data_IF_873327207797
#
_entry.id   IF_873327207797
#
_cell.length_a   1.000
_cell.length_b   1.000
_cell.length_c   1.000
_cell.angle_alpha   90.00
_cell.angle_beta   90.00
_cell.angle_gamma   90.00
#
_symmetry.space_group_name_H-M   'P 1'
#
loop_
_entity.id
_entity.type
_entity.pdbx_description
1 polymer ?
#
# COMPACT_ATOMS: atom_id res chain seq x y z
N UNK A 1 -32.04 114.48 -9.64
CA UNK A 1 -31.14 115.11 -8.37
C UNK A 1 -31.83 113.88 -7.45
N UNK A 2 -30.95 113.00 -6.69
CA UNK A 2 -29.57 113.06 -6.42
C UNK A 2 -28.55 112.19 -7.25
N UNK A 3 -27.31 112.44 -7.28
CA UNK A 3 -26.20 111.50 -7.76
C UNK A 3 -25.62 110.44 -6.01
N UNK A 4 -25.88 109.64 -5.99
CA UNK A 4 -25.05 109.13 -4.81
C UNK A 4 -23.89 107.73 -5.36
N UNK A 5 -22.52 108.62 -5.94
CA UNK A 5 -21.61 107.70 -6.00
C UNK A 5 -21.17 107.28 -4.54
N UNK A 6 -20.97 106.23 -4.20
CA UNK A 6 -20.20 105.87 -3.23
C UNK A 6 -19.08 104.42 -3.48
N UNK A 7 -17.94 105.44 -3.02
CA UNK A 7 -16.99 105.19 -3.59
C UNK A 7 -16.56 103.29 -2.47
N UNK A 8 -16.41 102.58 -3.81
CA UNK A 8 -15.71 101.79 -3.61
C UNK A 8 -14.34 101.29 -3.10
N UNK A 9 -14.29 100.90 -1.73
CA UNK A 9 -12.66 100.60 -1.25
C UNK A 9 -12.84 99.08 -2.21
N UNK A 10 -11.64 99.01 -3.00
CA UNK A 10 -11.16 97.59 -4.25
C UNK A 10 -10.46 96.62 -3.01
N UNK A 11 -10.91 96.37 -2.41
CA UNK A 11 -10.70 94.69 -1.16
C UNK A 11 -9.71 93.68 -2.08
N UNK A 12 -9.33 93.98 -3.27
CA UNK A 12 -9.13 93.22 -3.75
C UNK A 12 -7.75 92.22 -3.36
N UNK A 13 -6.80 92.41 -2.38
CA UNK A 13 -6.17 91.62 -1.63
C UNK A 13 -6.65 90.07 -0.69
N UNK A 14 -7.81 91.19 0.09
CA UNK A 14 -8.52 90.37 0.70
C UNK A 14 -9.13 89.30 0.08
N UNK A 15 -9.91 89.66 -1.25
CA UNK A 15 -10.11 88.16 -2.10
C UNK A 15 -9.24 87.03 -2.66
N UNK A 16 -8.32 87.75 -3.06
CA UNK A 16 -6.95 86.73 -3.05
C UNK A 16 -6.72 85.81 -1.96
N UNK A 17 -6.27 86.61 -0.46
CA UNK A 17 -6.01 85.80 0.33
C UNK A 17 -7.62 84.70 1.49
N UNK A 18 -8.41 84.98 0.84
CA UNK A 18 -9.86 84.14 1.30
C UNK A 18 -9.75 83.29 0.13
N UNK A 19 -9.00 83.08 -1.16
CA UNK A 19 -9.48 82.23 -1.86
C UNK A 19 -8.15 81.12 -1.29
N UNK A 20 -6.80 81.47 -0.94
CA UNK A 20 -5.66 80.73 -0.74
C UNK A 20 -5.83 79.82 0.18
N UNK A 21 -6.35 81.14 1.41
CA UNK A 21 -7.00 79.59 2.55
C UNK A 21 -7.77 78.88 2.52
N UNK A 22 -8.90 79.07 1.31
CA UNK A 22 -10.24 78.25 0.95
C UNK A 22 -9.49 76.98 0.24
N UNK A 23 -8.19 77.05 -0.41
CA UNK A 23 -7.94 76.19 -1.14
C UNK A 23 -6.75 75.37 -0.17
N UNK A 24 -6.04 76.30 0.42
CA UNK A 24 -5.21 75.20 1.73
C UNK A 24 -6.36 74.56 2.56
N UNK A 25 -7.41 75.15 2.78
CA UNK A 25 -8.44 73.93 3.47
C UNK A 25 -8.92 72.41 3.06
N UNK A 26 -9.35 73.10 1.94
CA UNK A 26 -9.56 72.02 0.45
C UNK A 26 -8.95 70.67 0.58
N UNK A 27 -7.58 71.75 0.55
CA UNK A 27 -6.30 70.31 -0.10
C UNK A 27 -5.81 69.49 1.26
N UNK A 28 -5.85 70.50 2.14
CA UNK A 28 -5.62 70.02 3.91
C UNK A 28 -7.01 68.91 4.11
N UNK A 29 -8.02 69.27 3.66
CA UNK A 29 -9.21 67.68 4.05
C UNK A 29 -8.90 67.10 3.48
N UNK A 30 -8.48 67.09 1.50
CA UNK A 30 -8.52 65.49 0.72
C UNK A 30 -6.92 64.99 1.34
N UNK A 31 -6.15 65.55 1.66
CA UNK A 31 -4.37 64.94 2.64
C UNK A 31 -5.36 64.43 3.40
N UNK A 32 -6.07 64.74 4.42
CA UNK A 32 -6.04 63.97 5.50
C UNK A 32 -6.97 62.92 5.35
N UNK A 33 -8.55 62.58 4.66
CA UNK A 33 -9.31 62.19 4.28
C UNK A 33 -8.51 61.03 3.66
N UNK A 34 -7.25 60.80 2.98
CA UNK A 34 -6.52 60.12 1.80
C UNK A 34 -5.39 59.03 2.74
N UNK A 35 -4.59 60.33 4.01
CA UNK A 35 -3.76 59.53 4.65
C UNK A 35 -4.17 58.00 5.59
N UNK A 36 -5.36 58.03 5.80
CA UNK A 36 -5.64 57.11 6.99
C UNK A 36 -6.53 55.57 5.96
N UNK A 37 -6.92 55.94 4.93
CA UNK A 37 -7.45 54.67 3.70
C UNK A 37 -5.70 54.20 3.77
N UNK A 38 -4.82 55.12 3.40
CA UNK A 38 -3.55 54.22 2.49
C UNK A 38 -2.82 53.87 3.76
N UNK A 39 -3.05 53.92 4.65
CA UNK A 39 -1.58 53.54 6.01
C UNK A 39 -2.61 52.34 6.39
N UNK A 40 -4.13 52.03 6.42
CA UNK A 40 -4.74 51.00 6.85
C UNK A 40 -4.59 49.66 5.58
N UNK A 41 -4.50 50.63 3.84
CA UNK A 41 -4.22 49.30 3.15
C UNK A 41 -2.47 49.10 3.19
N UNK A 42 -1.84 49.69 3.73
CA UNK A 42 -0.55 48.97 4.21
C UNK A 42 -0.49 48.37 5.07
N UNK A 43 -0.91 48.55 5.83
CA UNK A 43 -1.03 47.83 7.21
C UNK A 43 -1.92 46.33 6.38
N UNK A 44 -2.69 46.47 5.99
CA UNK A 44 -3.60 44.79 5.48
C UNK A 44 -2.70 44.36 4.58
N UNK A 45 -2.59 45.25 3.44
CA UNK A 45 -1.45 44.39 2.41
C UNK A 45 0.09 43.49 3.73
N UNK A 46 1.01 44.60 4.15
CA UNK A 46 1.37 43.71 5.34
C UNK A 46 1.11 42.48 6.13
N UNK A 47 -0.20 42.63 6.63
CA UNK A 47 -0.74 41.31 7.57
C UNK A 47 -0.80 40.04 6.38
N UNK A 48 -1.45 40.51 5.04
CA UNK A 48 -1.14 39.47 4.30
C UNK A 48 -0.27 38.78 3.54
N UNK A 49 0.82 39.72 3.65
CA UNK A 49 2.34 39.01 3.11
C UNK A 49 2.98 38.49 4.06
N UNK A 50 2.36 38.86 5.61
CA UNK A 50 3.30 37.89 7.09
C UNK A 50 2.46 37.12 6.81
N UNK A 51 0.94 36.72 7.11
CA UNK A 51 0.44 35.56 6.99
C UNK A 51 0.50 34.48 5.60
N UNK A 52 0.87 34.93 4.47
CA UNK A 52 1.45 33.40 3.50
C UNK A 52 2.83 33.28 4.27
N UNK A 53 3.72 34.12 4.61
CA UNK A 53 5.40 33.27 4.84
C UNK A 53 4.66 32.51 6.24
N UNK A 54 3.83 33.08 7.21
CA UNK A 54 3.30 31.21 8.22
C UNK A 54 2.71 30.42 7.42
N UNK A 55 1.87 30.73 6.42
CA UNK A 55 1.35 29.31 5.49
C UNK A 55 2.07 28.42 5.43
N UNK A 56 3.44 29.52 4.45
CA UNK A 56 4.23 28.75 3.47
C UNK A 56 5.22 27.71 4.84
N UNK A 57 5.92 28.71 5.78
CA UNK A 57 6.39 27.41 6.71
C UNK A 57 5.41 26.89 7.68
N UNK A 58 4.24 26.75 7.91
CA UNK A 58 3.39 25.49 7.77
C UNK A 58 3.43 24.21 7.14
N UNK A 59 3.40 24.90 5.66
CA UNK A 59 3.17 23.51 4.74
C UNK A 59 4.83 22.87 4.39
N UNK A 60 6.16 23.68 4.68
CA UNK A 60 7.27 23.41 4.59
C UNK A 60 7.45 21.91 6.24
N UNK A 61 6.62 22.80 6.80
CA UNK A 61 7.13 21.32 8.04
C UNK A 61 6.18 20.06 8.20
N UNK A 62 4.74 20.41 7.32
CA UNK A 62 4.13 19.23 6.85
C UNK A 62 4.64 18.13 6.13
N UNK A 63 4.84 18.82 4.74
CA UNK A 63 5.71 18.29 3.80
C UNK A 63 6.94 17.55 3.98
N UNK A 64 8.05 17.92 4.90
CA UNK A 64 8.88 16.95 5.74
C UNK A 64 8.70 15.92 6.45
N UNK A 65 7.60 16.20 7.18
CA UNK A 65 7.17 14.97 8.07
C UNK A 65 6.77 14.18 7.20
N UNK A 66 5.55 14.17 6.32
CA UNK A 66 4.83 13.47 5.29
C UNK A 66 6.11 12.45 4.44
N UNK A 67 6.94 13.31 3.97
CA UNK A 67 7.98 12.77 3.17
C UNK A 67 9.01 11.72 4.22
N UNK A 68 9.60 12.20 5.20
CA UNK A 68 10.20 10.87 6.32
C UNK A 68 9.20 9.88 6.76
N UNK A 69 8.17 10.15 6.97
CA UNK A 69 7.02 8.89 6.86
C UNK A 69 6.64 7.78 5.41
N UNK A 70 6.73 8.60 4.16
CA UNK A 70 6.77 8.00 2.94
C UNK A 70 8.04 7.34 3.24
N UNK A 71 9.18 7.90 3.34
CA UNK A 71 10.89 7.24 2.84
C UNK A 71 11.21 6.45 4.22
N UNK A 72 9.98 6.27 5.13
CA UNK A 72 10.66 5.59 6.21
C UNK A 72 11.54 5.90 7.21
N UNK A 73 12.04 7.26 6.92
CA UNK A 73 12.84 7.81 8.25
C UNK A 73 12.25 7.97 9.51
N UNK A 74 12.80 8.31 10.51
CA UNK A 74 12.64 8.21 11.85
C UNK A 74 11.39 9.74 11.88
N UNK A 75 10.61 9.84 12.43
CA UNK A 75 10.07 11.07 12.90
C UNK A 75 9.52 11.55 14.23
N UNK A 76 9.92 12.19 14.96
CA UNK A 76 9.11 12.60 16.27
C UNK A 76 7.96 12.90 16.50
N UNK A 77 7.36 13.26 17.69
CA UNK A 77 5.77 13.13 18.01
C UNK A 77 5.93 14.91 18.36
N UNK A 78 6.38 15.42 18.20
CA UNK A 78 6.65 16.80 18.05
C UNK A 78 8.43 17.59 17.41
N UNK A 79 8.46 18.18 16.33
CA UNK A 79 9.71 18.71 15.60
C UNK A 79 9.66 20.00 15.80
N UNK A 80 10.54 20.85 15.76
CA UNK A 80 10.64 22.19 15.33
C UNK A 80 11.80 21.97 14.20
N UNK A 81 10.92 23.41 13.30
CA UNK A 81 12.01 22.88 11.56
C UNK A 81 11.98 24.62 11.37
N UNK A 82 12.94 25.18 11.26
CA UNK A 82 13.67 26.63 10.98
C UNK A 82 13.45 26.90 9.36
N UNK A 83 12.41 27.75 9.04
CA UNK A 83 12.15 27.98 7.45
C UNK A 83 12.60 29.56 7.14
N UNK A 84 13.76 30.05 6.93
CA UNK A 84 14.23 30.93 6.20
C UNK A 84 14.30 31.44 8.09
N UNK A 85 13.93 32.55 8.36
CA UNK A 85 13.52 33.37 9.80
C UNK A 85 12.46 33.02 10.41
N UNK A 86 11.67 31.67 10.17
CA UNK A 86 10.56 31.70 10.84
C UNK A 86 10.35 30.01 11.56
N UNK A 87 10.02 29.82 12.34
CA UNK A 87 9.58 28.26 13.21
C UNK A 87 8.60 27.72 13.21
N UNK A 88 8.57 26.80 12.68
CA UNK A 88 7.57 25.87 12.41
C UNK A 88 7.14 24.43 13.06
N UNK A 89 6.72 24.14 13.82
CA UNK A 89 6.30 23.34 14.74
C UNK A 89 5.34 22.21 13.90
N UNK A 90 5.50 20.94 14.48
CA UNK A 90 5.37 19.81 13.85
C UNK A 90 4.87 19.02 14.78
N UNK A 91 3.35 18.71 14.87
CA UNK A 91 3.38 17.26 15.91
C UNK A 91 2.35 16.06 15.05
N UNK A 92 2.77 14.95 15.97
CA UNK A 92 2.81 14.40 15.35
C UNK A 92 2.27 12.52 16.05
N UNK A 93 0.76 12.28 15.89
CA UNK A 93 -0.19 12.09 16.77
C UNK A 93 -0.55 10.66 16.03
N UNK A 94 -0.58 9.17 16.50
CA UNK A 94 -0.88 7.95 15.82
C UNK A 94 -2.48 7.82 16.47
N UNK A 95 -2.97 7.47 14.74
CA UNK A 95 -4.20 7.05 15.07
C UNK A 95 -5.09 5.66 14.30
N UNK A 96 -5.88 5.05 14.81
CA UNK A 96 -6.58 3.91 14.03
C UNK A 96 -6.36 3.57 12.23
N UNK A 97 -5.17 3.16 12.05
CA UNK A 97 -4.86 2.94 10.32
C UNK A 97 -3.77 3.95 10.00
N UNK A 98 -3.32 4.76 11.15
CA UNK A 98 -2.86 5.96 10.41
C UNK A 98 -1.99 7.39 11.32
N UNK A 99 -1.63 8.07 10.43
CA UNK A 99 -1.22 9.39 11.81
C UNK A 99 -1.69 10.67 11.08
N UNK A 100 -2.59 11.24 12.70
CA UNK A 100 -2.49 12.61 12.08
C UNK A 100 -1.31 13.57 11.77
N UNK A 101 -1.00 14.60 11.14
CA UNK A 101 0.32 15.46 11.26
C UNK A 101 -0.37 17.04 11.50
N UNK A 102 0.37 17.71 12.56
CA UNK A 102 -0.67 19.33 12.58
C UNK A 102 0.66 20.20 12.49
N UNK A 103 1.20 20.89 11.71
CA UNK A 103 2.01 21.96 11.32
C UNK A 103 1.51 23.58 11.62
N UNK A 104 2.35 23.99 12.85
CA UNK A 104 2.24 25.16 13.09
C UNK A 104 3.23 26.39 12.84
N UNK A 105 2.99 26.93 11.59
CA UNK A 105 3.95 27.80 11.36
C UNK A 105 3.89 29.44 11.65
N UNK A 106 4.86 29.98 12.15
CA UNK A 106 4.62 31.40 12.74
C UNK A 106 6.12 32.32 12.58
N UNK A 107 4.70 33.62 12.15
CA UNK A 107 5.48 34.74 11.57
C UNK A 107 5.20 35.86 12.24
N UNK A 108 6.18 36.76 12.70
CA UNK A 108 5.63 37.88 13.84
C UNK A 108 4.41 37.41 14.18
N UNK A 109 4.15 37.17 15.21
CA UNK A 109 2.86 36.48 15.63
C UNK A 109 1.40 36.22 15.11
N UNK A 110 1.53 36.14 14.06
CA UNK A 110 0.78 35.28 12.70
C UNK A 110 1.02 34.27 12.79
N UNK A 111 -0.15 32.89 13.05
CA UNK A 111 0.13 31.79 13.01
C UNK A 111 -1.03 31.21 11.91
N UNK A 112 -0.52 30.66 11.19
CA UNK A 112 -1.63 29.18 10.37
C UNK A 112 -1.15 27.94 10.74
N UNK A 113 -2.12 26.89 11.12
CA UNK A 113 -1.95 25.60 11.05
C UNK A 113 -2.80 25.15 9.67
N UNK A 114 -1.83 23.56 9.81
CA UNK A 114 -2.39 23.09 8.92
C UNK A 114 -2.45 21.42 9.49
N UNK A 115 -3.28 20.79 9.07
CA UNK A 115 -3.44 19.73 9.36
C UNK A 115 -3.98 18.60 7.72
N UNK A 116 -2.85 17.07 8.13
CA UNK A 116 -3.06 16.35 6.79
C UNK A 116 -3.05 15.12 8.08
N UNK A 117 -4.30 14.43 7.78
CA UNK A 117 -4.21 12.99 8.04
C UNK A 117 -3.73 11.84 7.06
N UNK A 118 -2.72 11.27 7.35
CA UNK A 118 -2.23 10.25 6.35
C UNK A 118 -2.78 8.56 6.84
N UNK A 119 -3.13 7.88 6.49
CA UNK A 119 -3.33 6.44 6.35
C UNK A 119 -1.83 5.52 6.01
N UNK A 120 -1.47 4.37 6.70
CA UNK A 120 -0.66 3.51 5.85
C UNK A 120 -1.22 3.03 4.11
N UNK A 121 -0.40 3.52 3.42
CA UNK A 121 -0.47 3.77 2.13
C UNK A 121 -1.34 1.73 1.58
N UNK A 122 -2.24 2.05 0.78
CA UNK A 122 -2.35 0.74 0.06
C UNK A 122 -1.43 -0.45 0.00
N UNK A 123 -1.34 -1.74 0.79
CA UNK A 123 -0.53 -2.55 1.44
C UNK A 123 -0.68 -3.82 -0.08
N UNK A 124 -0.18 -4.90 -0.63
CA UNK A 124 -0.57 -5.19 -1.52
C UNK A 124 -2.11 -6.03 -1.41
N UNK A 125 -2.36 -5.83 -2.31
CA UNK A 125 -4.17 -6.02 -2.84
C UNK A 125 -4.16 -7.72 -3.20
N UNK A 126 -4.80 -8.70 -2.54
CA UNK A 126 -5.30 -9.76 -2.79
C UNK A 126 -6.09 -10.05 -3.49
N UNK A 127 -6.60 -9.69 -4.69
CA UNK A 127 -8.11 -9.87 -5.26
C UNK A 127 -8.70 -11.14 -5.77
N UNK A 128 -7.87 -12.37 -5.53
CA UNK A 128 -7.82 -13.66 -5.62
C UNK A 128 -7.11 -14.70 -4.46
N UNK A 129 -7.63 -15.37 -4.46
CA UNK A 129 -7.35 -16.11 -3.88
C UNK A 129 -6.30 -17.10 -4.23
N UNK A 130 -5.98 -17.06 -5.94
CA UNK A 130 -5.28 -17.53 -6.13
C UNK A 130 -4.93 -17.24 -8.28
N UNK A 131 -4.43 -16.37 -7.81
CA UNK A 131 -3.33 -15.46 -8.59
C UNK A 131 -2.26 -15.56 -9.80
N UNK A 132 -2.60 -16.65 -10.66
CA UNK A 132 -1.55 -17.06 -11.80
C UNK A 132 -1.49 -16.49 -13.29
N UNK A 133 0.13 -16.65 -13.36
CA UNK A 133 0.46 -15.47 -14.37
C UNK A 133 0.45 -16.45 -15.43
N UNK A 134 1.36 -16.41 -16.71
CA UNK A 134 1.20 -17.03 -17.87
C UNK A 134 1.64 -18.10 -18.15
N UNK A 135 2.02 -19.03 -16.72
CA UNK A 135 2.19 -20.30 -17.23
C UNK A 135 0.89 -21.25 -16.61
N UNK A 136 -0.27 -20.51 -15.72
CA UNK A 136 -1.31 -21.17 -15.47
C UNK A 136 -1.26 -22.26 -14.22
N UNK A 137 -2.44 -22.55 -14.26
CA UNK A 137 -2.60 -23.97 -13.27
C UNK A 137 -2.44 -24.88 -14.07
N UNK A 138 -1.93 -26.17 -13.27
CA UNK A 138 -2.15 -27.13 -13.61
C UNK A 138 -2.84 -28.27 -12.82
N UNK A 139 -3.68 -29.23 -12.49
CA UNK A 139 -4.34 -29.75 -11.08
C UNK A 139 -4.51 -31.07 -11.57
N UNK A 140 -3.61 -32.19 -10.70
CA UNK A 140 -3.62 -33.54 -10.90
C UNK A 140 -5.36 -34.22 -9.96
N UNK A 141 -4.86 -35.72 -10.64
CA UNK A 141 -6.40 -35.62 -10.02
C UNK A 141 -6.71 -36.24 -8.73
N UNK A 142 -8.48 -35.52 -8.57
CA UNK A 142 -8.51 -35.05 -7.14
C UNK A 142 -8.55 -33.70 -6.75
N UNK A 143 -7.45 -33.27 -7.23
CA UNK A 143 -6.99 -31.90 -6.66
C UNK A 143 -8.23 -31.03 -6.24
N UNK A 144 -7.94 -29.80 -5.18
CA UNK A 144 -9.36 -28.73 -5.07
C UNK A 144 -8.60 -28.00 -4.68
N UNK A 145 -9.01 -26.59 -5.22
CA UNK A 145 -9.10 -25.23 -4.68
C UNK A 145 -10.49 -24.27 -4.38
N UNK A 146 -10.54 -24.16 -2.63
CA UNK A 146 -11.50 -23.83 -2.34
C UNK A 146 -11.38 -22.22 -1.92
N UNK A 147 -11.84 -22.28 -3.50
CA UNK A 147 -11.81 -20.36 -3.82
C UNK A 147 -12.00 -20.00 -5.00
N UNK A 148 -12.29 -18.82 -5.58
CA UNK A 148 -11.79 -17.93 -6.40
C UNK A 148 -10.76 -18.66 -7.25
N UNK A 149 -10.43 -18.26 -8.64
CA UNK A 149 -9.27 -18.37 -9.09
C UNK A 149 -9.10 -17.62 -10.55
N UNK A 150 -8.03 -17.21 -10.40
CA UNK A 150 -7.78 -15.93 -11.97
C UNK A 150 -6.18 -16.97 -12.56
N UNK A 151 -6.67 -16.72 -13.57
CA UNK A 151 -5.45 -17.52 -14.75
C UNK A 151 -5.19 -16.96 -15.81
N UNK A 152 -3.91 -16.24 -15.74
CA UNK A 152 -3.29 -15.42 -17.25
C UNK A 152 -3.39 -16.39 -18.48
N UNK A 153 -3.58 -17.85 -18.28
CA UNK A 153 -3.35 -18.44 -19.08
C UNK A 153 -4.39 -19.90 -19.45
N UNK A 154 -4.39 -20.84 -18.72
CA UNK A 154 -4.59 -21.88 -18.38
C UNK A 154 -5.09 -22.68 -17.02
N UNK A 155 -6.03 -22.96 -17.18
CA UNK A 155 -6.58 -24.16 -15.83
C UNK A 155 -6.92 -25.82 -16.20
N UNK A 156 -5.94 -26.29 -16.40
CA UNK A 156 -6.05 -27.65 -16.74
C UNK A 156 -6.10 -28.91 -15.24
N UNK A 157 -7.30 -29.35 -15.62
CA UNK A 157 -7.17 -30.56 -14.37
C UNK A 157 -7.23 -32.06 -14.69
N UNK A 158 -7.53 -32.71 -14.25
CA UNK A 158 -6.89 -33.85 -14.49
C UNK A 158 -8.89 -34.94 -13.36
N UNK A 159 -8.85 -36.23 -13.95
CA UNK A 159 -10.28 -36.56 -12.78
C UNK A 159 -10.46 -36.03 -11.48
N UNK A 160 -11.20 -35.30 -11.70
CA UNK A 160 -12.04 -35.15 -10.08
C UNK A 160 -11.45 -34.23 -9.56
N UNK A 161 -10.99 -33.35 -10.51
CA UNK A 161 -10.11 -31.51 -10.19
C UNK A 161 -11.11 -30.37 -10.06
N UNK A 162 -11.04 -30.00 -9.05
CA UNK A 162 -12.82 -29.16 -8.47
C UNK A 162 -12.01 -27.52 -8.08
N UNK A 163 -12.42 -26.59 -8.47
CA UNK A 163 -12.84 -25.28 -7.86
C UNK A 163 -13.68 -25.05 -7.29
N UNK A 164 -14.34 -24.99 -6.39
CA UNK A 164 -15.46 -24.12 -5.61
C UNK A 164 -16.21 -23.25 -5.39
N UNK A 165 -15.34 -22.17 -6.05
CA UNK A 165 -15.45 -20.66 -6.16
C UNK A 165 -15.74 -20.46 -8.05
N UNK A 166 -15.74 -19.74 -8.42
CA UNK A 166 -15.50 -19.24 -9.86
C UNK A 166 -14.21 -19.28 -10.47
N UNK A 167 -13.87 -19.67 -11.73
CA UNK A 167 -12.45 -19.53 -12.57
C UNK A 167 -12.94 -18.71 -13.75
N UNK A 168 -11.41 -17.43 -13.42
CA UNK A 168 -11.83 -17.03 -14.66
C UNK A 168 -10.25 -17.18 -15.72
N UNK A 169 -9.88 -17.32 -16.80
CA UNK A 169 -8.69 -17.46 -17.46
C UNK A 169 -8.93 -16.24 -18.41
N UNK A 170 -7.95 -15.12 -18.65
CA UNK A 170 -7.70 -14.27 -19.24
C UNK A 170 -7.51 -14.41 -20.59
N UNK A 171 -7.52 -13.62 -21.57
CA UNK A 171 -6.89 -13.43 -22.93
C UNK A 171 -7.89 -14.96 -23.58
N UNK A 172 -6.92 -15.48 -24.97
CA UNK A 172 -7.19 -16.80 -26.00
C UNK A 172 -7.14 -18.04 -24.54
N UNK A 173 -7.03 -17.51 -23.39
CA UNK A 173 -6.65 -18.83 -22.55
C UNK A 173 -8.19 -20.01 -22.45
N UNK A 174 -7.66 -21.07 -21.49
CA UNK A 174 -8.49 -21.90 -21.75
C UNK A 174 -8.61 -22.80 -20.29
N UNK A 175 -9.61 -23.39 -19.94
CA UNK A 175 -10.44 -24.41 -19.14
C UNK A 175 -10.70 -25.70 -19.36
N UNK A 176 -9.51 -26.77 -19.08
CA UNK A 176 -9.96 -28.12 -19.39
C UNK A 176 -10.30 -29.42 -18.09
N UNK A 177 -10.92 -29.79 -18.36
CA UNK A 177 -11.50 -31.10 -17.29
C UNK A 177 -11.73 -30.46 -15.95
N UNK A 178 -11.93 -29.40 -15.52
CA UNK A 178 -11.80 -29.06 -14.02
C UNK A 178 -13.31 -29.13 -13.92
N UNK A 179 -13.95 -29.57 -12.64
CA UNK A 179 -15.38 -28.99 -12.02
C UNK A 179 -15.42 -28.06 -11.42
N UNK A 180 -16.08 -26.88 -11.46
CA UNK A 180 -16.34 -25.26 -11.22
C UNK A 180 -17.80 -25.17 -10.67
N UNK A 181 -17.26 -24.55 -9.33
CA UNK A 181 -18.54 -23.85 -8.52
C UNK A 181 -18.79 -25.55 -7.38
N UNK A 182 -19.64 -24.92 -6.49
CA UNK A 182 -20.24 -25.93 -5.23
C UNK A 182 -21.60 -25.44 -5.20
N UNK A 183 -22.44 -24.17 -5.18
CA UNK A 183 -23.48 -23.49 -4.68
C UNK A 183 -23.76 -22.57 -5.18
N UNK A 184 -23.07 -22.39 -6.45
CA UNK A 184 -22.45 -20.78 -7.47
C UNK A 184 -21.52 -20.90 -8.09
N UNK A 185 -20.73 -20.17 -8.58
CA UNK A 185 -19.47 -20.57 -9.34
C UNK A 185 -19.50 -20.43 -10.72
N UNK A 186 -18.76 -19.25 -11.27
CA UNK A 186 -19.11 -19.03 -12.63
C UNK A 186 -17.53 -19.51 -13.52
N UNK A 187 -18.05 -20.09 -14.65
CA UNK A 187 -16.26 -19.94 -15.45
C UNK A 187 -16.19 -19.39 -17.05
N UNK A 188 -15.21 -18.43 -16.83
CA UNK A 188 -14.98 -17.60 -17.87
C UNK A 188 -13.88 -17.29 -18.40
N UNK A 189 -13.81 -18.20 -19.79
CA UNK A 189 -12.56 -18.31 -20.50
C UNK A 189 -12.69 -18.56 -22.05
N UNK A 190 -11.70 -18.03 -22.83
CA UNK A 190 -12.38 -17.94 -24.30
C UNK A 190 -12.33 -19.03 -25.15
N UNK A 191 -11.73 -20.83 -23.93
CA UNK A 191 -12.39 -22.34 -24.48
C UNK A 191 -12.59 -22.45 -23.18
N UNK A 192 -13.60 -23.74 -23.11
CA UNK A 192 -13.76 -24.18 -22.18
C UNK A 192 -14.35 -25.43 -22.29
N UNK A 193 -13.54 -26.85 -22.23
CA UNK A 193 -13.59 -28.22 -22.75
C UNK A 193 -13.32 -29.20 -21.38
N UNK A 194 -14.77 -30.09 -21.79
CA UNK A 194 -14.66 -31.39 -20.74
C UNK A 194 -14.96 -31.01 -19.27
N UNK A 195 -15.69 -29.52 -18.86
CA UNK A 195 -16.15 -29.34 -17.74
C UNK A 195 -17.28 -29.01 -17.03
N UNK A 196 -17.43 -29.40 -15.51
CA UNK A 196 -18.71 -29.39 -14.88
C UNK A 196 -18.80 -27.78 -14.50
N UNK A 197 -20.02 -27.14 -14.99
CA UNK A 197 -19.87 -25.59 -14.10
C UNK A 197 -21.32 -25.41 -13.33
N UNK A 198 -21.30 -25.12 -12.47
CA UNK A 198 -22.46 -25.42 -11.84
C UNK A 198 -23.07 -23.86 -12.02
N UNK A 199 -22.18 -22.38 -12.07
CA UNK A 199 -23.00 -20.73 -12.60
C UNK A 199 -23.35 -20.98 -13.78
N UNK A 200 -22.49 -19.71 -14.23
CA UNK A 200 -22.42 -19.61 -15.67
C UNK A 200 -21.44 -19.80 -16.44
N UNK A 201 -21.35 -20.37 -17.70
CA UNK A 201 -20.65 -20.92 -18.57
C UNK A 201 -20.17 -19.42 -19.40
N UNK A 202 -19.40 -18.39 -19.50
CA UNK A 202 -18.93 -17.48 -20.22
C UNK A 202 -17.68 -17.90 -21.25
N UNK A 203 -18.05 -18.39 -22.38
CA UNK A 203 -17.09 -18.47 -23.42
C UNK A 203 -16.96 -18.52 -24.80
N UNK A 204 -15.79 -18.08 -25.68
CA UNK A 204 -16.00 -18.29 -26.98
C UNK A 204 -16.18 -19.27 -28.04
N UNK A 205 -15.80 -20.81 -26.82
CA UNK A 205 -16.11 -21.66 -27.52
C UNK A 205 -15.61 -23.05 -27.02
N UNK A 206 -16.67 -24.18 -26.95
CA UNK A 206 -16.19 -25.21 -26.06
C UNK A 206 -17.08 -26.35 -26.41
N UNK A 207 -16.83 -27.21 -25.44
CA UNK A 207 -17.07 -29.06 -26.01
C UNK A 207 -16.74 -30.22 -25.12
N UNK A 208 -17.96 -30.81 -24.87
CA UNK A 208 -17.79 -31.52 -23.62
C UNK A 208 -18.09 -30.77 -22.07
N UNK A 209 -18.67 -30.17 -22.31
CA UNK A 209 -19.01 -29.28 -20.98
C UNK A 209 -20.92 -29.85 -20.73
N UNK A 210 -21.32 -29.63 -19.18
CA UNK A 210 -22.26 -29.76 -18.91
C UNK A 210 -23.44 -28.75 -19.44
N UNK A 211 -23.15 -27.56 -20.14
CA UNK A 211 -23.61 -26.81 -20.66
C UNK A 211 -22.99 -26.12 -21.58
N UNK A 212 -23.89 -25.08 -22.68
CA UNK A 212 -23.42 -24.45 -24.17
C UNK A 212 -22.57 -23.30 -23.55
N UNK A 213 -21.91 -22.33 -24.14
CA UNK A 213 -21.03 -21.42 -23.75
C UNK A 213 -22.24 -20.23 -23.92
N UNK A 214 -22.10 -19.09 -23.17
CA UNK A 214 -22.54 -17.89 -23.44
C UNK A 214 -21.56 -16.99 -23.83
N UNK A 215 -21.22 -16.64 -25.40
CA UNK A 215 -20.71 -15.41 -25.84
C UNK A 215 -20.80 -14.12 -26.02
N UNK A 216 -21.69 -13.71 -25.14
CA UNK A 216 -22.26 -12.51 -24.69
C UNK A 216 -21.32 -11.39 -23.86
N UNK A 217 -20.01 -12.47 -23.50
CA UNK A 217 -18.90 -11.49 -23.03
C UNK A 217 -17.84 -11.44 -23.63
N UNK A 218 -16.79 -10.40 -23.63
CA UNK A 218 -15.63 -10.48 -24.82
C UNK A 218 -14.37 -11.62 -23.92
N UNK A 219 -13.28 -12.00 -24.00
CA UNK A 219 -12.42 -13.08 -23.13
C UNK A 219 -11.75 -11.53 -21.78
N UNK A 220 -11.27 -12.12 -20.47
CA UNK A 220 -11.22 -12.02 -19.41
C UNK A 220 -9.80 -11.04 -19.39
N UNK A 221 -9.45 -9.42 -19.28
CA UNK A 221 -8.00 -8.93 -19.42
C UNK A 221 -6.67 -9.75 -18.55
N UNK A 222 -5.53 -9.44 -19.11
CA UNK A 222 -4.61 -10.23 -18.11
C UNK A 222 -4.46 -8.74 -16.34
N UNK A 223 -4.44 -9.84 -15.75
CA UNK A 223 -3.98 -9.55 -14.12
C UNK A 223 -3.00 -9.58 -13.95
N UNK A 224 -2.42 -8.05 -13.57
CA UNK A 224 -0.93 -7.92 -13.28
C UNK A 224 -0.70 -8.72 -11.73
N UNK A 225 0.41 -9.12 -11.67
CA UNK A 225 0.45 -9.42 -9.86
C UNK A 225 0.42 -8.33 -9.17
N UNK A 226 0.26 -8.80 -7.71
CA UNK A 226 -0.10 -7.98 -6.92
C UNK A 226 1.43 -6.92 -6.15
N UNK A 227 2.70 -7.76 -6.58
CA UNK A 227 4.19 -7.32 -5.73
C UNK A 227 4.61 -6.75 -6.68
N UNK A 228 4.99 -5.79 -6.95
CA UNK A 228 5.87 -4.86 -7.58
C UNK A 228 7.61 -5.74 -7.17
N UNK A 229 8.34 -5.35 -8.38
CA UNK A 229 9.39 -5.66 -8.24
C UNK A 229 10.54 -5.01 -7.40
N UNK A 230 10.03 -3.59 -7.00
CA UNK A 230 10.42 -2.81 -6.49
C UNK A 230 10.18 -2.84 -4.89
N UNK A 231 8.54 -3.47 -4.40
CA UNK A 231 8.37 -3.97 -3.11
C UNK A 231 9.07 -4.97 -2.34
N UNK A 232 9.85 -5.56 -3.34
CA UNK A 232 10.40 -6.75 -3.14
C UNK A 232 12.08 -5.99 -3.28
N UNK A 233 12.55 -5.34 -3.82
CA UNK A 233 13.85 -4.93 -3.49
C UNK A 233 13.82 -4.01 -2.10
N UNK A 234 12.82 -3.07 -1.97
CA UNK A 234 12.62 -2.73 -0.53
C UNK A 234 12.66 -3.42 0.35
N UNK A 235 12.18 -4.56 0.27
CA UNK A 235 12.10 -5.77 1.56
C UNK A 235 13.53 -6.33 2.01
N UNK A 236 14.12 -6.50 0.56
CA UNK A 236 15.55 -6.65 0.86
C UNK A 236 16.57 -5.92 1.60
N UNK A 237 16.30 -4.89 1.12
CA UNK A 237 17.39 -3.27 1.44
C UNK A 237 16.95 -3.10 3.14
N UNK A 238 15.44 -3.76 3.71
CA UNK A 238 15.10 -3.41 4.66
C UNK A 238 16.32 -4.98 6.13
N UNK A 239 16.30 -5.61 5.25
CA UNK A 239 16.70 -7.35 5.40
C UNK A 239 18.11 -6.67 5.89
N UNK A 240 18.97 -6.58 4.80
CA UNK A 240 20.10 -6.08 4.63
C UNK A 240 20.75 -4.72 5.92
N UNK A 241 20.18 -3.97 5.63
CA UNK A 241 19.90 -2.94 6.74
C UNK A 241 19.88 -3.43 8.15
N UNK A 242 19.09 -4.50 8.42
CA UNK A 242 19.17 -5.42 9.96
C UNK A 242 20.09 -6.09 10.49
N UNK A 243 21.00 -6.44 9.00
CA UNK A 243 22.78 -7.11 9.49
C UNK A 243 22.71 -8.03 8.18
N UNK A 244 23.92 -8.51 8.10
CA UNK A 244 24.28 -9.73 7.12
C UNK A 244 25.19 -10.72 8.09
N UNK A 245 24.42 -12.16 7.67
CA UNK A 245 25.10 -13.25 8.02
C UNK A 245 25.63 -13.58 7.23
N UNK A 246 27.11 -13.92 6.73
CA UNK A 246 27.79 -14.80 5.78
C UNK A 246 28.04 -16.33 5.59
N UNK A 247 27.59 -16.98 5.10
CA UNK A 247 27.10 -18.35 5.34
C UNK A 247 26.36 -19.29 5.55
N UNK A 248 25.87 -20.20 5.73
CA UNK A 248 24.58 -21.08 5.46
C UNK A 248 23.86 -21.19 6.93
N UNK A 249 22.94 -20.87 7.37
CA UNK A 249 22.26 -21.03 9.15
C UNK A 249 21.68 -22.28 9.16
N UNK A 250 21.99 -22.99 10.11
CA UNK A 250 21.34 -23.94 10.63
C UNK A 250 20.75 -24.01 11.90
N UNK A 251 19.77 -23.77 12.34
CA UNK A 251 18.68 -23.29 12.97
C UNK A 251 18.31 -25.34 13.78
N UNK A 252 19.01 -25.15 14.83
CA UNK A 252 19.04 -26.80 15.63
C UNK A 252 18.84 -26.51 16.74
N UNK A 253 18.66 -25.74 17.12
CA UNK A 253 18.13 -25.44 18.81
C UNK A 253 16.56 -25.51 19.15
N UNK A 254 15.80 -25.50 20.13
CA UNK A 254 14.46 -25.90 20.30
C UNK A 254 13.75 -24.47 19.85
N UNK A 255 14.45 -23.42 19.59
CA UNK A 255 13.82 -21.88 19.38
C UNK A 255 14.79 -21.16 18.87
N UNK A 256 14.50 -19.98 18.34
CA UNK A 256 15.34 -18.78 18.27
C UNK A 256 14.31 -17.76 18.01
N UNK A 257 15.20 -16.69 17.18
CA UNK A 257 14.39 -15.19 17.02
C UNK A 257 15.36 -14.89 15.88
N UNK A 258 14.80 -14.31 14.64
CA UNK A 258 15.35 -13.82 13.43
C UNK A 258 14.38 -12.84 12.73
N UNK A 259 15.77 -12.16 12.64
CA UNK A 259 15.73 -10.78 11.38
C UNK A 259 14.95 -9.12 12.31
N UNK A 260 15.47 -8.68 11.30
CA UNK A 260 15.69 -8.34 10.57
C UNK A 260 17.37 -8.56 10.16
N UNK A 261 17.29 -9.09 9.06
CA UNK A 261 18.67 -10.10 8.67
C UNK A 261 18.95 -9.92 6.81
N UNK A 262 19.75 -9.97 6.58
CA UNK A 262 20.46 -10.83 5.00
C UNK A 262 21.16 -12.12 5.54
N UNK A 263 20.79 -12.97 4.57
CA UNK A 263 21.61 -14.26 5.25
C UNK A 263 22.09 -14.38 3.72
N UNK A 264 23.52 -14.47 3.38
CA UNK A 264 24.50 -15.06 2.35
C UNK A 264 24.31 -16.09 2.38
N UNK A 265 23.58 -17.30 2.09
CA UNK A 265 23.40 -18.77 2.19
C UNK A 265 22.37 -19.20 2.27
N UNK A 266 22.12 -20.09 2.29
CA UNK A 266 21.44 -20.80 2.66
C UNK A 266 20.39 -21.35 4.64
N UNK A 267 19.37 -21.36 4.57
CA UNK A 267 18.58 -21.36 5.91
C UNK A 267 17.88 -22.52 6.35
N UNK A 268 18.64 -23.12 6.52
CA UNK A 268 17.75 -25.15 6.98
C UNK A 268 16.99 -24.82 8.70
N UNK A 269 15.93 -25.22 9.27
CA UNK A 269 15.24 -25.37 10.34
C UNK A 269 15.35 -26.77 10.61
N UNK A 270 15.84 -27.60 11.86
CA UNK A 270 15.24 -28.87 12.25
C UNK A 270 14.18 -28.75 12.30
N UNK A 271 14.03 -30.20 12.80
CA UNK A 271 12.46 -30.92 13.29
C UNK A 271 11.68 -30.38 14.24
N UNK A 272 10.44 -29.77 14.10
CA UNK A 272 10.04 -29.38 15.22
C UNK A 272 10.49 -28.08 15.72
N UNK A 273 10.78 -27.46 15.18
CA UNK A 273 12.02 -25.90 15.29
C UNK A 273 11.06 -24.86 15.48
N UNK A 274 10.87 -23.94 16.55
CA UNK A 274 10.07 -22.95 16.86
C UNK A 274 10.78 -21.53 16.55
N UNK A 275 10.67 -21.19 15.44
CA UNK A 275 11.42 -19.66 14.84
C UNK A 275 10.49 -18.65 14.72
N UNK A 276 10.63 -17.58 15.64
CA UNK A 276 9.92 -16.13 15.88
C UNK A 276 10.43 -15.33 15.23
N UNK A 277 9.97 -14.74 14.14
CA UNK A 277 10.53 -13.69 12.94
C UNK A 277 9.77 -12.20 13.72
N UNK A 278 11.32 -11.23 13.57
CA UNK A 278 11.19 -9.85 14.59
C UNK A 278 11.39 -8.90 13.51
N UNK A 279 11.62 -9.01 12.34
CA UNK A 279 12.07 -8.51 11.27
C UNK A 279 12.05 -8.94 9.71
N UNK A 280 11.92 -8.59 8.83
CA UNK A 280 11.92 -9.38 7.55
C UNK A 280 13.55 -9.51 7.26
N UNK A 281 13.15 -10.84 6.51
CA UNK A 281 14.66 -12.06 6.69
C UNK A 281 14.79 -12.15 4.73
N UNK A 282 15.92 -11.84 4.35
CA UNK A 282 16.47 -12.04 2.70
C UNK A 282 17.22 -13.03 3.46
N UNK A 283 17.17 -14.48 2.31
CA UNK A 283 18.06 -15.48 1.80
C UNK A 283 18.19 -15.70 0.70
N UNK A 284 19.60 -15.66 0.53
CA UNK A 284 20.12 -15.61 -0.97
C UNK A 284 19.86 -17.10 -1.64
N UNK A 285 20.53 -17.81 -0.80
CA UNK A 285 20.11 -20.05 -1.19
C UNK A 285 18.45 -19.98 -0.64
N UNK A 286 18.36 -21.39 -0.79
CA UNK A 286 17.16 -21.99 -0.73
C UNK A 286 16.80 -21.67 1.16
N UNK A 287 15.75 -21.48 1.40
CA UNK A 287 14.63 -21.77 2.88
C UNK A 287 14.25 -23.17 2.62
N UNK A 288 14.29 -23.95 4.06
CA UNK A 288 14.29 -25.73 4.30
C UNK A 288 13.79 -25.62 5.34
N UNK A 289 12.38 -25.89 5.69
CA UNK A 289 11.65 -25.60 6.82
C UNK A 289 11.40 -27.63 6.96
N UNK A 290 11.67 -28.52 8.28
CA UNK A 290 11.66 -29.37 8.85
C UNK A 290 10.85 -29.71 9.00
N UNK A 291 9.83 -31.36 9.56
CA UNK A 291 8.87 -31.36 9.85
C UNK A 291 8.36 -30.33 11.09
N UNK A 292 6.99 -30.26 11.60
CA UNK A 292 6.50 -29.92 12.50
C UNK A 292 7.10 -27.81 12.29
N UNK A 293 7.97 -27.82 12.16
CA UNK A 293 8.06 -26.12 12.10
C UNK A 293 6.82 -25.55 12.46
N UNK A 294 7.50 -24.44 13.30
CA UNK A 294 6.41 -23.83 14.01
C UNK A 294 7.42 -22.38 13.31
N UNK A 295 6.84 -21.25 12.57
CA UNK A 295 7.36 -20.20 12.11
C UNK A 295 5.90 -19.22 12.24
N UNK A 296 6.53 -17.85 13.43
CA UNK A 296 5.37 -17.11 14.45
C UNK A 296 6.12 -15.83 13.97
N UNK A 297 5.10 -15.07 13.93
CA UNK A 297 5.46 -13.45 13.84
C UNK A 297 5.90 -12.87 15.21
N UNK A 298 6.81 -12.32 15.73
CA UNK A 298 6.72 -11.20 16.67
C UNK A 298 5.23 -10.44 17.57
N UNK A 299 5.21 -10.79 18.33
CA UNK A 299 3.92 -10.05 18.55
C UNK A 299 3.95 -8.61 18.51
N UNK A 300 4.89 -7.84 18.15
CA UNK A 300 5.51 -6.25 18.38
C UNK A 300 5.07 -6.19 16.34
N UNK A 301 4.17 -7.20 15.93
CA UNK A 301 3.92 -6.58 14.55
C UNK A 301 2.46 -6.01 14.71
N UNK A 302 1.59 -6.49 15.50
CA UNK A 302 0.55 -5.96 16.17
C UNK A 302 -0.63 -6.50 14.45
N UNK A 303 -1.37 -5.79 13.65
CA UNK A 303 -2.11 -5.84 13.11
C UNK A 303 -1.04 -6.19 11.66
N UNK A 304 -0.01 -5.97 11.66
CA UNK A 304 0.99 -6.22 10.43
C UNK A 304 1.34 -7.74 10.22
N UNK A 305 2.00 -7.70 8.86
CA UNK A 305 1.94 -8.67 8.46
C UNK A 305 3.81 -8.90 8.27
N UNK A 306 4.05 -10.01 8.47
CA UNK A 306 6.19 -10.43 8.06
C UNK A 306 6.49 -10.80 7.21
N UNK A 307 7.65 -10.39 6.53
CA UNK A 307 8.08 -10.55 5.05
C UNK A 307 9.43 -12.20 5.14
N UNK A 308 9.13 -13.26 4.56
CA UNK A 308 10.45 -13.87 4.27
C UNK A 308 10.57 -14.18 2.85
N UNK A 309 12.02 -13.81 2.71
CA UNK A 309 12.42 -13.48 0.95
C UNK A 309 13.66 -14.95 0.62
N UNK A 310 12.95 -15.43 -0.30
CA UNK A 310 14.50 -16.79 -0.55
C UNK A 310 15.00 -15.85 -1.93
N UNK A 311 15.78 -15.63 -2.31
CA UNK A 311 16.59 -15.99 -4.30
C UNK A 311 16.32 -17.45 -4.57
N UNK A 312 16.04 -18.42 -4.05
CA UNK A 312 15.70 -20.01 -4.63
C UNK A 312 14.35 -20.29 -4.26
N UNK A 313 14.64 -21.33 -4.39
CA UNK A 313 13.55 -22.33 -3.58
C UNK A 313 13.36 -22.45 -1.95
N UNK A 314 11.98 -21.87 -1.97
CA UNK A 314 11.21 -22.32 -0.18
C UNK A 314 10.73 -23.79 -0.11
N UNK A 315 11.33 -24.30 0.65
CA UNK A 315 10.44 -25.84 0.91
C UNK A 315 10.16 -25.87 2.20
N UNK A 316 8.58 -25.84 2.29
CA UNK A 316 7.59 -26.36 3.47
C UNK A 316 7.27 -27.57 3.27
N UNK A 317 8.20 -28.87 4.63
CA UNK A 317 7.98 -29.43 4.85
C UNK A 317 6.69 -29.86 5.85
N UNK A 318 6.39 -31.27 5.60
CA UNK A 318 5.00 -32.06 6.56
C UNK A 318 4.67 -31.38 8.00
N UNK A 319 3.54 -30.86 8.10
CA UNK A 319 3.19 -29.68 9.27
C UNK A 319 3.69 -29.13 9.89
N UNK A 320 4.51 -27.85 8.93
CA UNK A 320 4.75 -26.61 9.31
C UNK A 320 3.77 -25.59 9.23
N UNK A 321 4.16 -25.02 10.73
CA UNK A 321 3.07 -24.13 10.42
C UNK A 321 3.34 -22.81 11.02
N UNK A 322 2.93 -21.82 9.69
CA UNK A 322 2.57 -20.62 9.58
C UNK A 322 1.60 -19.65 10.96
N UNK A 323 2.28 -18.57 11.67
CA UNK A 323 1.07 -17.90 12.76
C UNK A 323 1.46 -16.30 11.84
N UNK A 324 0.79 -15.63 12.40
CA UNK A 324 0.79 -13.87 12.39
C UNK A 324 1.30 -13.51 13.84
N UNK A 325 1.37 -12.12 14.37
CA UNK A 325 1.91 -11.84 15.70
C UNK A 325 0.63 -12.07 16.41
N UNK A 326 -0.69 -13.57 16.44
CA UNK A 326 -1.42 -12.85 17.36
C UNK A 326 -2.49 -11.80 17.36
N UNK A 327 -2.38 -11.02 16.82
CA UNK A 327 -3.85 -9.80 16.21
C UNK A 327 -4.38 -10.59 14.83
N UNK A 328 -5.73 -10.20 14.72
CA UNK A 328 -6.33 -10.46 13.32
C UNK A 328 -6.22 -9.86 12.31
N UNK A 329 -5.83 -10.11 11.13
CA UNK A 329 -5.12 -9.35 10.40
C UNK A 329 -3.64 -9.41 9.43
N UNK A 330 -2.94 -10.30 10.30
CA UNK A 330 -1.41 -10.21 10.69
C UNK A 330 -0.94 -12.04 10.24
N UNK A 331 -0.19 -11.82 9.03
CA UNK A 331 0.11 -13.29 8.41
C UNK A 331 1.83 -13.17 7.93
N UNK A 332 2.02 -14.18 8.28
CA UNK A 332 3.51 -14.57 7.20
C UNK A 332 3.78 -14.62 5.91
N UNK A 333 4.05 -14.28 5.06
CA UNK A 333 4.43 -13.80 3.61
C UNK A 333 5.75 -14.57 2.78
N UNK A 334 5.30 -15.82 2.47
CA UNK A 334 6.74 -16.18 1.48
C UNK A 334 7.02 -15.79 0.46
N UNK A 335 8.34 -15.51 -0.13
CA UNK A 335 8.24 -14.56 -1.12
C UNK A 335 9.46 -15.04 -1.82
N UNK A 336 9.14 -16.00 -3.29
CA UNK A 336 10.80 -16.41 -4.09
C UNK A 336 11.14 -15.73 -5.22
N UNK A 337 11.98 -15.37 -5.36
CA UNK A 337 12.29 -14.52 -6.71
C UNK A 337 12.89 -15.77 -7.65
N UNK A 338 13.06 -17.24 -7.03
CA UNK A 338 13.29 -17.97 -8.10
C UNK A 338 12.21 -18.14 -9.39
N UNK A 339 12.72 -18.71 -10.29
CA UNK A 339 12.36 -19.39 -12.13
C UNK A 339 12.30 -20.15 -12.17
N UNK A 340 12.52 -21.16 -11.01
CA UNK A 340 12.08 -22.85 -11.25
C UNK A 340 11.13 -23.17 -10.10
N UNK A 341 11.12 -23.88 -9.49
CA UNK A 341 10.33 -24.15 -8.42
C UNK A 341 10.62 -23.37 -7.33
N UNK A 342 9.73 -22.71 -7.32
CA UNK A 342 10.22 -21.07 -6.50
C UNK A 342 9.61 -21.52 -5.20
N UNK A 343 8.74 -22.26 -4.83
CA UNK A 343 7.95 -22.38 -3.42
C UNK A 343 7.39 -23.98 -3.76
N UNK A 344 7.97 -24.90 -2.51
CA UNK A 344 7.01 -26.27 -2.99
C UNK A 344 6.71 -26.36 -1.18
N UNK A 345 5.42 -27.04 -1.07
CA UNK A 345 4.55 -26.66 0.09
C UNK A 345 3.71 -28.22 0.32
N UNK A 346 4.74 -29.35 1.30
CA UNK A 346 4.00 -30.16 1.59
C UNK A 346 3.15 -30.53 2.99
N UNK A 347 2.60 -30.99 2.90
CA UNK A 347 1.31 -31.30 3.85
C UNK A 347 1.01 -30.45 5.25
N UNK A 348 -0.40 -30.34 5.55
CA UNK A 348 -0.73 -29.06 6.69
C UNK A 348 0.44 -28.04 6.95
N UNK A 349 0.87 -27.31 5.57
CA UNK A 349 1.46 -25.98 5.44
C UNK A 349 0.03 -24.89 6.35
N UNK A 350 0.20 -24.25 7.64
CA UNK A 350 -1.24 -23.43 7.56
C UNK A 350 -1.20 -22.33 7.36
N UNK A 351 -1.61 -21.05 7.57
CA UNK A 351 -2.05 -19.95 7.46
C UNK A 351 -1.03 -18.75 6.92
N UNK A 352 -0.21 -19.06 5.82
CA UNK A 352 0.59 -18.15 4.81
C UNK A 352 0.41 -17.73 3.50
N UNK A 353 0.99 -16.54 3.46
CA UNK A 353 0.75 -15.51 1.97
C UNK A 353 2.16 -16.61 1.16
N UNK A 354 1.92 -16.50 -0.48
CA UNK A 354 2.52 -17.50 -1.05
C UNK A 354 2.85 -16.02 -2.35
N UNK A 355 4.51 -16.36 -2.35
CA UNK A 355 4.24 -15.04 -3.85
C UNK A 355 5.60 -15.65 -4.42
N UNK A 356 5.41 -16.52 -5.73
CA UNK A 356 6.55 -16.66 -6.59
C UNK A 356 5.89 -16.24 -7.92
N UNK A 357 5.66 -14.93 -8.32
CA UNK A 357 5.65 -13.77 -9.33
C UNK A 357 5.98 -14.66 -10.42
N UNK A 358 7.83 -14.96 -10.35
CA UNK A 358 8.51 -15.08 -11.45
C UNK A 358 9.02 -16.90 -11.63
N UNK A 359 8.35 -17.70 -10.86
CA UNK A 359 8.97 -19.44 -10.59
C UNK A 359 6.94 -20.28 -10.41
N UNK A 360 7.50 -21.29 -10.04
CA UNK A 360 6.46 -22.13 -9.71
C UNK A 360 5.97 -22.27 -8.31
N UNK A 361 4.65 -22.65 -8.01
CA UNK A 361 4.23 -23.04 -6.53
C UNK A 361 3.96 -24.30 -6.68
N UNK A 362 4.53 -25.04 -5.50
CA UNK A 362 3.53 -26.62 -5.79
C UNK A 362 3.40 -27.44 -4.97
N UNK A 363 2.11 -27.79 -4.80
CA UNK A 363 1.16 -28.17 -3.48
C UNK A 363 0.88 -29.54 -3.51
N UNK A 364 1.83 -29.89 -2.97
CA UNK A 364 1.56 -31.44 -2.18
C UNK A 364 1.05 -32.17 -1.22
N UNK A 365 0.12 -32.81 -1.77
CA UNK A 365 -0.97 -33.90 -0.19
C UNK A 365 -2.05 -32.34 0.29
N UNK A 366 -2.19 -32.48 1.60
CA UNK A 366 -3.19 -31.51 1.79
C UNK A 366 -2.63 -30.27 2.72
N UNK A 367 -2.08 -29.50 1.13
CA UNK A 367 -0.98 -28.24 1.94
C UNK A 367 -2.13 -27.13 1.40
N UNK A 368 -2.26 -26.19 2.67
CA UNK A 368 -2.96 -25.08 2.53
C UNK A 368 -2.29 -23.56 2.51
N UNK A 369 -2.54 -22.85 2.10
CA UNK A 369 -2.05 -21.84 1.46
C UNK A 369 -2.96 -20.46 1.46
N UNK A 370 -3.68 -19.33 2.34
CA UNK A 370 -4.39 -18.34 2.60
C UNK A 370 -4.01 -17.08 1.08
N UNK A 371 -3.04 -17.02 0.62
CA UNK A 371 -3.32 -16.63 -0.70
C UNK A 371 -1.79 -17.12 -1.60
N UNK A 372 -2.43 -17.29 -3.05
CA UNK A 372 -1.05 -17.31 -4.03
C UNK A 372 -0.73 -16.46 -5.17
N UNK A 373 0.21 -16.21 -5.52
CA UNK A 373 0.82 -15.44 -6.19
C UNK A 373 1.70 -16.10 -7.05
N UNK A 374 1.51 -16.26 -8.47
CA UNK A 374 2.68 -17.04 -8.68
C UNK A 374 2.48 -17.13 -10.21
N UNK A 375 3.83 -17.20 -11.08
CA UNK A 375 3.95 -17.71 -12.79
C UNK A 375 2.86 -18.49 -13.16
N UNK A 376 3.33 -20.30 -12.39
CA UNK A 376 2.88 -21.22 -12.78
C UNK A 376 2.05 -21.73 -11.02
N UNK A 377 1.15 -22.74 -11.05
CA UNK A 377 1.09 -23.21 -10.17
C UNK A 377 0.47 -25.02 -10.44
N UNK A 378 1.42 -25.76 -9.50
CA UNK A 378 0.67 -27.38 -9.98
C UNK A 378 0.39 -27.86 -8.43
N UNK A 379 -0.77 -28.57 -8.85
CA UNK A 379 -1.59 -29.34 -7.61
C UNK A 379 -1.13 -31.00 -7.72
N UNK A 380 -0.05 -31.69 -6.95
CA UNK A 380 -0.60 -32.93 -6.94
C UNK A 380 -1.89 -33.72 -6.29
N UNK A 381 -1.86 -34.87 -6.35
CA UNK A 381 -2.94 -35.82 -7.16
C UNK A 381 -3.55 -35.24 -5.29
N UNK A 382 -4.81 -35.00 -5.04
CA UNK A 382 -5.53 -35.22 -3.63
C UNK A 382 -4.80 -34.14 -3.21
N UNK A 383 -4.09 -32.99 -3.71
CA UNK A 383 -3.93 -31.65 -2.94
C UNK A 383 -5.07 -30.53 -3.24
N UNK A 384 -5.28 -29.87 -1.84
CA UNK A 384 -6.09 -29.15 -1.37
C UNK A 384 -6.04 -27.94 -1.11
N UNK A 385 -6.21 -26.74 -1.23
CA UNK A 385 -5.74 -25.59 -1.38
C UNK A 385 -7.11 -24.73 -1.00
N UNK A 386 -7.06 -24.41 0.39
CA UNK A 386 -7.80 -23.70 1.75
C UNK A 386 -7.47 -22.21 1.95
N UNK A 387 -8.67 -21.71 1.27
CA UNK A 387 -8.59 -19.93 0.72
C UNK A 387 -9.49 -19.60 1.60
N UNK A 388 -8.96 -18.45 2.55
CA UNK A 388 -9.57 -17.61 3.58
C UNK A 388 -10.06 -16.05 3.15
N UNK A 389 -12.00 -15.68 2.77
CA UNK A 389 -12.20 -15.29 1.82
C UNK A 389 -12.04 -14.03 2.52
N UNK A 390 -11.09 -13.41 3.32
CA UNK A 390 -10.68 -12.23 4.36
C UNK A 390 -9.39 -11.66 4.08
N UNK A 391 -8.92 -11.62 2.92
CA UNK A 391 -7.55 -10.93 2.85
C UNK A 391 -7.73 -9.64 1.68
N UNK A 392 -8.63 -8.62 1.38
CA UNK A 392 -8.89 -7.46 1.23
C UNK A 392 -8.24 -7.02 1.94
N UNK A 393 -6.67 -6.28 1.06
CA UNK A 393 -6.26 -5.36 2.18
C UNK A 393 -5.43 -5.98 3.35
N UNK A 394 -3.95 -6.74 3.06
CA UNK A 394 -3.43 -6.71 3.53
C UNK A 394 -2.32 -6.14 4.07
N UNK A 395 -2.20 -4.94 4.87
CA UNK A 395 -0.82 -4.05 5.55
C UNK A 395 0.30 -5.23 5.99
N UNK A 396 1.28 -5.14 4.93
CA UNK A 396 2.59 -5.84 5.51
C UNK A 396 3.23 -5.01 5.95
N UNK A 397 3.10 -4.73 7.36
CA UNK A 397 4.35 -3.79 7.94
C UNK A 397 5.56 -4.88 8.02
N UNK A 398 6.12 -4.06 6.63
CA UNK A 398 6.99 -3.53 6.35
C UNK A 398 7.30 -1.91 7.19
N UNK A 399 7.86 -2.69 8.36
CA UNK A 399 8.37 -1.33 8.86
C UNK A 399 9.46 -0.38 8.05
N UNK A 400 9.66 1.17 8.31
CA UNK A 400 9.01 2.06 8.16
C UNK A 400 8.51 2.46 6.38
N UNK A 401 8.90 1.17 5.89
CA UNK A 401 8.69 1.41 4.06
C UNK A 401 6.97 1.28 3.58
N UNK A 402 6.42 0.94 4.28
CA UNK A 402 5.07 1.29 4.15
C UNK A 402 4.40 2.84 4.31
N UNK A 403 4.43 3.35 2.78
CA UNK A 403 4.39 4.66 2.26
C UNK A 403 3.40 5.07 2.83
N UNK A 404 2.95 6.57 3.37
CA UNK A 404 1.53 7.08 4.07
C UNK A 404 1.18 7.49 2.61
N UNK A 405 -0.47 6.92 2.91
CA UNK A 405 -1.36 7.80 1.95
C UNK A 405 -1.72 9.33 2.72
N UNK A 406 -1.89 9.87 1.50
CA UNK A 406 -2.81 11.22 2.03
C UNK A 406 -4.29 11.25 2.21
N UNK A 407 -5.07 10.85 2.90
CA UNK A 407 -6.56 10.57 3.32
C UNK A 407 -6.98 12.24 2.98
N UNK A 408 -6.54 13.63 3.40
CA UNK A 408 -7.13 14.56 3.51
C UNK A 408 -6.15 15.98 3.79
N UNK A 409 -6.23 16.98 4.01
CA UNK A 409 -5.21 18.04 3.49
C UNK A 409 -6.46 19.42 4.01
N UNK A 410 -6.44 19.83 5.05
CA UNK A 410 -6.79 21.14 5.76
C UNK A 410 -5.92 22.46 6.27
N UNK A 411 -6.44 23.63 5.88
CA UNK A 411 -6.20 24.37 7.05
C UNK A 411 -6.87 24.67 8.06
N UNK A 412 -6.94 24.41 9.41
CA UNK A 412 -7.58 24.44 10.42
C UNK A 412 -7.28 26.21 11.33
#
# INVERSE_FOLDING_TARGET
MFLFLNKQIKEKGQVMVTMVIFFISITTIIILGLTNPIISHISMATSIAVSKESFYAAEAGIEDVVYRLKAGLPVATSQILNVGNHSVTTTVVDESGGKTITSIGEANDYFRKIKTTVILGEGVSFHYGLQVGTGGIEMSNNSRVNGNVYSNNKIEGSNGSRITGSAYVSNFGFIDNVDIGTSGGDAYANRVTNSNITGNLYCQTGSGNNKSCDTSLPDPPVQDFPVSDEDIDNWKAIAEAGGVINGNVSLSSSSSSLGPVKIVGNLTMTNNYRLTINGTVWVTGKIDTSNGSLIKLSSSYGSGSGILISDNEIKVSNNSVFQGSGTAGSYVMLVSTYTGNAIEIDNNAGAVILNAQKGKVKFSNNAGAKSVSAKSVELDNGATIDYDIGLVNVNFISGPGGGFDIVGWREI
#
